data_IF_614727976905
#
_entry.id   IF_614727976905
#
_cell.length_a   1.000
_cell.length_b   1.000
_cell.length_c   1.000
_cell.angle_alpha   90.00
_cell.angle_beta   90.00
_cell.angle_gamma   90.00
#
_symmetry.space_group_name_H-M   'P 1'
#
loop_
_entity.id
_entity.type
_entity.pdbx_description
1 polymer ?
#
# COMPACT_ATOMS: atom_id res chain seq x y z
N UNK A 1 18.88 14.99 -16.07
CA UNK A 1 18.51 15.57 -14.94
C UNK A 1 17.41 14.70 -14.88
N UNK A 2 17.43 13.55 -14.15
CA UNK A 2 16.17 12.30 -13.70
C UNK A 2 14.85 13.14 -13.27
N UNK A 3 13.60 13.76 -13.89
CA UNK A 3 12.61 14.11 -13.36
C UNK A 3 12.26 13.04 -12.17
N UNK A 4 12.19 13.55 -10.91
CA UNK A 4 11.69 12.91 -9.66
C UNK A 4 10.24 12.49 -10.33
N UNK A 5 9.16 10.94 -10.77
CA UNK A 5 8.22 10.87 -10.92
C UNK A 5 7.57 11.11 -9.45
N UNK A 6 6.58 11.59 -9.05
CA UNK A 6 5.85 12.19 -8.40
C UNK A 6 4.57 11.15 -8.87
N UNK A 7 4.11 10.33 -7.38
CA UNK A 7 2.77 10.22 -8.15
C UNK A 7 1.62 10.77 -6.66
N UNK A 8 0.70 10.97 -6.93
CA UNK A 8 -0.13 11.23 -5.93
C UNK A 8 -1.25 10.93 -5.28
N UNK A 9 -1.44 9.84 -4.23
CA UNK A 9 -2.37 9.63 -3.60
C UNK A 9 -3.41 10.21 -3.07
N UNK A 10 -4.75 10.54 -3.64
CA UNK A 10 -6.10 11.77 -3.42
C UNK A 10 -6.53 11.19 -2.09
N UNK A 11 -6.38 9.73 -1.48
CA UNK A 11 -7.10 9.46 -0.27
C UNK A 11 -6.60 8.73 0.28
N UNK A 12 -5.74 8.49 1.51
CA UNK A 12 -5.13 7.59 2.39
C UNK A 12 -6.03 6.42 2.48
N UNK A 13 -7.05 6.34 3.38
CA UNK A 13 -7.98 5.47 3.51
C UNK A 13 -9.18 5.55 4.02
N UNK A 14 -9.82 5.75 2.83
CA UNK A 14 -11.59 5.83 3.15
C UNK A 14 -12.43 4.49 3.75
N UNK A 15 -13.69 5.65 4.94
CA UNK A 15 -14.25 4.64 5.99
C UNK A 15 -15.55 4.73 5.02
N UNK A 16 -16.43 3.92 5.77
CA UNK A 16 -17.79 3.91 5.28
C UNK A 16 -17.92 4.49 4.32
N UNK A 17 -17.59 4.20 3.36
CA UNK A 17 -17.62 5.11 1.65
C UNK A 17 -18.12 4.27 1.13
N UNK A 18 -19.13 4.77 0.45
CA UNK A 18 -19.66 3.61 -0.93
C UNK A 18 -18.83 3.88 -2.27
N UNK A 19 -18.24 2.94 -2.91
CA UNK A 19 -17.42 3.08 -3.90
C UNK A 19 -17.58 3.98 -5.26
N UNK A 20 -18.97 4.00 -5.40
CA UNK A 20 -20.13 4.51 -6.59
C UNK A 20 -20.64 5.55 -6.08
N UNK A 21 -20.93 6.07 -5.18
CA UNK A 21 -21.88 7.04 -4.70
C UNK A 21 -20.99 8.28 -4.04
N UNK A 22 -19.61 7.82 -3.05
CA UNK A 22 -19.00 8.75 -2.54
C UNK A 22 -17.85 8.74 -3.42
N UNK A 23 -16.79 7.49 -2.89
CA UNK A 23 -15.41 7.84 -3.62
C UNK A 23 -15.13 8.17 -4.99
N UNK A 24 -16.00 7.37 -5.56
CA UNK A 24 -15.45 7.15 -7.29
C UNK A 24 -16.08 8.97 -8.01
N UNK A 25 -17.08 9.79 -7.28
CA UNK A 25 -17.14 10.79 -8.08
C UNK A 25 -16.11 11.85 -7.12
N UNK A 26 -15.71 11.96 -6.00
CA UNK A 26 -14.88 12.30 -5.31
C UNK A 26 -13.40 12.19 -6.27
N UNK A 27 -12.85 10.79 -6.38
CA UNK A 27 -11.47 10.94 -7.10
C UNK A 27 -11.79 11.36 -9.07
N UNK A 28 -12.71 11.29 -9.06
CA UNK A 28 -13.13 11.69 -10.90
C UNK A 28 -12.84 12.96 -10.63
N UNK A 29 -13.46 13.93 -9.18
CA UNK A 29 -13.14 15.55 -9.44
C UNK A 29 -11.82 15.71 -9.23
N UNK A 30 -10.97 15.25 -8.29
CA UNK A 30 -9.79 15.44 -7.85
C UNK A 30 -8.89 15.05 -8.96
N UNK A 31 -9.08 13.61 -9.75
CA UNK A 31 -8.01 13.30 -10.74
C UNK A 31 -8.39 14.21 -12.34
N UNK A 32 -9.36 14.47 -12.45
CA UNK A 32 -9.75 15.97 -13.40
C UNK A 32 -8.66 17.44 -12.99
N UNK A 33 -8.69 17.31 -11.65
CA UNK A 33 -7.90 18.76 -11.32
C UNK A 33 -6.44 18.23 -11.68
N UNK A 34 -5.98 17.05 -10.71
CA UNK A 34 -4.89 17.05 -11.17
C UNK A 34 -3.76 16.99 -12.45
N UNK A 35 -5.13 16.54 -13.67
CA UNK A 35 -4.53 16.18 -14.73
C UNK A 35 -4.69 17.49 -16.07
N UNK A 36 -4.85 18.61 -15.28
CA UNK A 36 -4.85 20.04 -15.65
C UNK A 36 -3.45 20.34 -15.40
N UNK A 37 -2.10 19.59 -14.35
CA UNK A 37 -0.76 20.33 -14.45
C UNK A 37 0.14 19.06 -14.64
N UNK A 38 -0.98 17.88 -14.47
CA UNK A 38 0.27 17.03 -14.77
C UNK A 38 0.09 15.42 -15.25
N UNK A 39 0.49 14.49 -15.60
CA UNK A 39 0.00 13.53 -16.32
C UNK A 39 0.96 12.11 -15.46
N UNK A 40 1.42 12.90 -14.07
CA UNK A 40 1.56 11.70 -13.26
C UNK A 40 0.64 10.70 -12.37
N UNK A 41 1.37 9.53 -12.18
CA UNK A 41 0.54 8.57 -11.73
C UNK A 41 -0.57 8.51 -10.35
N UNK A 42 -1.49 8.83 -10.61
CA UNK A 42 -2.59 8.53 -9.21
C UNK A 42 -3.12 7.20 -9.02
N UNK A 43 -2.92 7.60 -7.12
CA UNK A 43 -3.46 6.29 -6.61
C UNK A 43 -4.60 6.64 -5.55
N UNK A 44 -5.47 6.21 -5.77
CA UNK A 44 -6.88 5.84 -5.03
C UNK A 44 -7.03 4.79 -4.23
N UNK A 45 -7.73 5.55 -3.19
CA UNK A 45 -8.03 4.66 -1.96
C UNK A 45 -9.24 4.02 -2.30
N UNK A 46 -9.36 3.11 -1.92
CA UNK A 46 -10.81 2.41 -1.67
C UNK A 46 -11.79 2.53 -0.11
N UNK A 47 -12.84 2.08 0.35
CA UNK A 47 -12.93 2.10 1.25
C UNK A 47 -12.99 1.01 2.26
N UNK A 48 -13.15 0.83 3.52
CA UNK A 48 -12.71 -0.23 4.51
C UNK A 48 -10.89 0.12 4.89
N UNK A 49 -10.36 1.33 4.51
CA UNK A 49 -9.35 1.50 4.86
C UNK A 49 -8.07 0.96 3.69
N UNK A 50 -8.79 1.04 2.91
CA UNK A 50 -8.45 0.75 1.69
C UNK A 50 -7.99 -1.19 0.65
N UNK A 51 -9.08 -1.83 1.81
CA UNK A 51 -9.44 -3.17 1.72
C UNK A 51 -10.39 -3.84 0.51
N UNK A 52 -10.79 -2.51 -0.17
CA UNK A 52 -12.21 -3.31 -0.91
C UNK A 52 -12.48 -2.95 -2.51
N UNK A 53 -10.92 -3.00 -2.77
CA UNK A 53 -10.38 -2.92 -4.19
C UNK A 53 -11.40 -3.37 -5.31
N UNK A 54 -11.60 -4.66 -4.62
CA UNK A 54 -12.93 -5.10 -5.49
C UNK A 54 -13.95 -4.69 -5.84
N UNK A 55 -14.56 -3.70 -5.45
CA UNK A 55 -15.86 -2.72 -5.31
C UNK A 55 -15.40 -1.76 -6.90
N UNK A 56 -14.22 -1.99 -7.33
CA UNK A 56 -13.97 -0.86 -8.80
C UNK A 56 -13.89 -2.03 -9.61
N UNK A 57 -14.15 -3.34 -9.54
CA UNK A 57 -14.30 -4.03 -10.85
C UNK A 57 -15.75 -3.64 -11.66
N UNK A 58 -15.75 -3.27 -12.77
CA UNK A 58 -16.09 -3.16 -14.15
C UNK A 58 -17.03 -1.70 -13.82
N UNK A 59 -16.59 -0.82 -12.52
CA UNK A 59 -17.13 0.57 -12.59
C UNK A 59 -15.83 1.40 -11.85
N UNK A 60 -14.49 1.07 -12.98
CA UNK A 60 -13.29 2.26 -12.79
C UNK A 60 -13.30 3.28 -13.13
N UNK A 61 -12.12 4.57 -13.11
CA UNK A 61 -12.53 5.65 -13.31
C UNK A 61 -12.08 5.68 -14.57
N UNK A 62 -12.59 6.23 -15.25
CA UNK A 62 -11.83 6.96 -16.60
C UNK A 62 -10.47 7.62 -17.35
N UNK A 63 -9.45 7.55 -16.74
CA UNK A 63 -8.07 7.29 -16.36
C UNK A 63 -7.24 6.19 -16.49
N UNK A 64 -6.41 6.15 -17.79
CA UNK A 64 -5.38 5.11 -17.69
C UNK A 64 -4.46 5.30 -16.89
N UNK A 65 -3.89 6.33 -16.03
CA UNK A 65 -2.52 6.34 -15.73
C UNK A 65 -3.17 6.87 -14.21
N UNK A 66 -4.16 5.49 -13.86
CA UNK A 66 -4.62 5.36 -12.45
C UNK A 66 -4.46 4.09 -12.05
N UNK A 67 -4.14 4.19 -10.63
CA UNK A 67 -4.08 2.78 -9.84
C UNK A 67 -5.04 2.70 -8.25
N UNK A 68 -5.57 2.05 -8.10
CA UNK A 68 -6.20 1.89 -7.01
C UNK A 68 -5.52 0.85 -6.33
N UNK A 69 -5.96 1.37 -4.68
CA UNK A 69 -4.48 1.03 -3.68
C UNK A 69 -5.21 -0.49 -2.85
N UNK A 70 -4.80 -0.78 -2.36
CA UNK A 70 -4.43 -1.93 -1.00
C UNK A 70 -3.95 -1.70 -0.18
N UNK A 71 -4.18 -1.48 0.88
CA UNK A 71 -3.39 -1.63 2.52
C UNK A 71 -3.07 -2.85 2.99
N UNK A 72 -2.31 -3.23 3.52
CA UNK A 72 -2.11 -4.01 4.61
C UNK A 72 -1.54 -4.53 5.78
N UNK A 73 -2.09 -4.79 6.95
CA UNK A 73 -1.12 -5.30 8.05
C UNK A 73 -1.31 -7.55 7.77
N UNK A 74 0.05 -7.30 7.54
CA UNK A 74 0.16 -9.34 7.36
C UNK A 74 -0.48 -9.59 8.51
N UNK A 75 -0.21 -9.44 9.62
CA UNK A 75 -1.03 -9.99 11.07
C UNK A 75 -3.14 -9.83 10.95
N UNK A 76 -3.37 -9.04 10.36
CA UNK A 76 -4.53 -8.77 10.05
C UNK A 76 -5.37 -9.18 9.06
N UNK A 77 -4.56 -8.62 8.18
CA UNK A 77 -5.67 -8.73 6.35
C UNK A 77 -5.05 -10.02 6.39
N UNK A 78 -5.26 -10.68 5.79
CA UNK A 78 -4.80 -12.35 5.22
C UNK A 78 -5.66 -12.54 4.00
N UNK A 79 -6.04 -13.82 4.09
CA UNK A 79 -6.52 -14.58 2.66
C UNK A 79 -7.68 -13.63 2.27
N UNK A 80 -8.57 -13.18 2.94
CA UNK A 80 -9.67 -12.45 2.85
C UNK A 80 -9.35 -11.32 2.26
N UNK A 81 -8.78 -10.59 2.31
CA UNK A 81 -8.41 -9.30 1.12
C UNK A 81 -7.11 -9.92 0.28
N UNK A 82 -6.47 -10.34 0.37
CA UNK A 82 -5.52 -11.01 -0.91
C UNK A 82 -7.02 -11.84 -1.68
N UNK A 83 -7.60 -12.24 -1.87
CA UNK A 83 -8.80 -12.79 -2.59
C UNK A 83 -9.56 -11.49 -3.41
N UNK A 84 -9.45 -10.32 -2.56
CA UNK A 84 -10.35 -9.45 -3.00
C UNK A 84 -9.49 -9.30 -4.40
N UNK A 85 -8.02 -8.37 -3.81
CA UNK A 85 -6.67 -8.55 -4.51
C UNK A 85 -6.89 -9.06 -6.13
N UNK A 86 -6.50 -10.05 -6.01
CA UNK A 86 -6.75 -11.19 -7.04
C UNK A 86 -7.54 -10.85 -8.06
N UNK A 87 -9.22 -10.95 -7.43
CA UNK A 87 -10.48 -10.79 -8.09
C UNK A 87 -10.23 -9.36 -8.89
N UNK A 88 -9.81 -8.34 -8.12
CA UNK A 88 -9.18 -7.19 -8.89
C UNK A 88 -8.11 -7.25 -9.63
N UNK A 89 -7.17 -7.63 -9.66
CA UNK A 89 -6.36 -8.07 -10.62
C UNK A 89 -6.96 -8.79 -11.87
N UNK A 90 -6.93 -10.00 -11.67
CA UNK A 90 -7.82 -11.11 -12.90
C UNK A 90 -8.82 -10.19 -13.63
N UNK A 91 -9.72 -9.24 -13.22
CA UNK A 91 -10.47 -8.54 -13.91
C UNK A 91 -9.51 -7.01 -14.64
N UNK A 92 -8.07 -7.27 -14.60
CA UNK A 92 -7.36 -6.41 -14.97
C UNK A 92 -7.35 -4.64 -14.29
N UNK A 93 -7.91 -4.89 -12.80
CA UNK A 93 -7.87 -3.58 -12.63
C UNK A 93 -6.32 -3.66 -11.89
N UNK A 94 -5.56 -2.08 -12.17
CA UNK A 94 -4.45 -2.40 -11.55
C UNK A 94 -4.38 -1.58 -10.28
N UNK A 95 -3.46 -2.49 -9.26
CA UNK A 95 -3.18 -2.64 -7.91
C UNK A 95 -1.85 -1.89 -8.00
N UNK A 96 -1.74 -1.06 -6.58
CA UNK A 96 -1.02 -0.56 -5.85
C UNK A 96 -0.79 -0.79 -4.29
N UNK A 97 0.32 -1.48 -4.05
CA UNK A 97 0.46 -1.12 -2.60
C UNK A 97 0.93 -0.07 -1.46
N UNK A 98 0.32 1.33 -1.53
CA UNK A 98 1.05 2.26 -1.18
C UNK A 98 0.89 2.51 0.64
N UNK A 99 0.26 1.41 1.22
CA UNK A 99 0.77 0.73 2.85
C UNK A 99 0.71 -0.44 2.99
N UNK A 100 1.94 -1.15 3.43
CA UNK A 100 1.49 -2.44 4.05
C UNK A 100 2.75 -2.45 5.23
N UNK A 101 2.39 -3.71 6.01
CA UNK A 101 3.34 -3.77 7.37
C UNK A 101 3.46 -5.46 7.30
N UNK A 102 4.29 -6.34 8.46
CA UNK A 102 4.28 -7.59 8.58
C UNK A 102 3.18 -7.86 10.28
N UNK A 103 3.21 -6.87 10.93
CA UNK A 103 2.45 -6.74 12.12
C UNK A 103 1.55 -7.03 11.80
N UNK A 104 0.27 -6.78 13.29
CA UNK A 104 -1.35 -6.55 12.90
C UNK A 104 -1.55 -5.46 12.73
N UNK A 105 -2.88 -4.68 12.26
CA UNK A 105 -2.96 -3.13 11.89
C UNK A 105 -3.19 -2.45 12.76
N UNK A 106 -3.07 -2.31 14.30
CA UNK A 106 -2.06 -1.81 15.13
C UNK A 106 -1.10 -1.04 14.82
N UNK A 107 0.04 -1.92 13.66
CA UNK A 107 1.08 -0.93 13.63
C UNK A 107 1.83 -1.20 14.96
N UNK A 108 1.85 -1.76 15.64
CA UNK A 108 2.32 -2.06 17.15
C UNK A 108 2.32 -3.38 17.81
N UNK A 109 1.51 -4.54 16.98
CA UNK A 109 0.89 -5.83 17.64
C UNK A 109 2.14 -6.88 17.44
N UNK A 110 2.09 -8.17 17.19
CA UNK A 110 2.99 -9.09 16.70
C UNK A 110 3.14 -9.37 15.27
N UNK A 111 4.03 -10.01 14.71
CA UNK A 111 4.71 -10.05 13.36
C UNK A 111 4.07 -11.47 12.64
N UNK A 112 3.67 -11.64 11.80
CA UNK A 112 3.18 -13.04 11.47
C UNK A 112 3.51 -13.58 10.07
N UNK A 113 5.14 -13.77 10.66
CA UNK A 113 5.68 -14.09 9.43
C UNK A 113 5.50 -15.24 7.98
N UNK A 114 4.15 -15.86 8.50
CA UNK A 114 3.67 -16.60 7.66
C UNK A 114 2.89 -16.37 6.74
N UNK A 115 1.91 -15.01 6.99
CA UNK A 115 0.70 -14.32 6.35
C UNK A 115 2.09 -13.35 5.25
N UNK A 116 3.01 -12.79 6.23
CA UNK A 116 3.54 -11.97 5.33
C UNK A 116 4.43 -12.62 4.23
N UNK A 117 4.75 -13.81 4.51
CA UNK A 117 5.13 -14.87 3.26
C UNK A 117 4.32 -15.33 2.08
N UNK A 118 2.98 -14.91 2.71
CA UNK A 118 1.78 -15.19 1.78
C UNK A 118 1.85 -14.11 0.87
N UNK A 119 1.52 -13.26 1.55
CA UNK A 119 1.37 -11.53 0.95
C UNK A 119 2.70 -11.42 0.08
N UNK A 120 3.60 -11.38 0.08
CA UNK A 120 5.07 -10.83 -0.54
C UNK A 120 5.35 -11.82 -1.52
N UNK A 121 4.96 -12.68 -1.42
CA UNK A 121 4.80 -13.88 -2.38
C UNK A 121 3.80 -14.15 -3.94
N UNK A 122 2.74 -13.42 -3.18
CA UNK A 122 1.72 -13.07 -4.17
C UNK A 122 1.87 -11.57 -4.96
N UNK A 123 2.22 -10.18 -3.80
CA UNK A 123 2.91 -9.66 -4.87
C UNK A 123 3.88 -9.65 -6.03
N UNK A 124 4.99 -10.52 -5.85
CA UNK A 124 6.18 -11.04 -6.26
C UNK A 124 5.87 -11.79 -7.49
N UNK A 125 4.75 -12.30 -7.62
CA UNK A 125 4.52 -13.49 -8.58
C UNK A 125 3.19 -12.46 -9.31
N UNK A 126 3.12 -11.76 -8.91
CA UNK A 126 1.97 -10.96 -9.98
C UNK A 126 2.69 -9.40 -10.06
N UNK A 127 3.67 -9.24 -10.30
CA UNK A 127 4.59 -8.13 -10.31
C UNK A 127 3.94 -7.00 -9.61
N UNK A 128 3.49 -6.82 -8.82
CA UNK A 128 2.90 -5.90 -7.76
C UNK A 128 4.12 -4.45 -6.99
N UNK A 129 4.02 -3.88 -7.02
CA UNK A 129 4.32 -2.49 -6.55
C UNK A 129 4.10 -2.49 -4.88
N UNK A 130 4.99 -2.13 -3.83
CA UNK A 130 4.76 -1.63 -2.43
C UNK A 130 5.89 -0.64 -1.44
N UNK A 131 5.12 -0.14 -0.60
CA UNK A 131 5.52 0.81 -0.02
C UNK A 131 5.38 0.56 1.43
N UNK A 132 6.28 0.06 2.80
CA UNK A 132 6.35 -0.97 3.69
C UNK A 132 5.80 0.93 5.02
N UNK A 133 5.12 0.65 5.79
CA UNK A 133 4.71 1.32 7.05
C UNK A 133 5.76 0.56 8.07
N UNK A 134 5.99 1.64 8.50
CA UNK A 134 7.18 3.19 7.87
C UNK A 134 8.31 3.12 8.10
N UNK A 135 9.05 3.80 7.53
CA UNK A 135 10.62 4.25 7.51
C UNK A 135 10.83 5.41 8.44
N UNK A 136 11.02 5.10 10.12
CA UNK A 136 10.50 5.70 11.26
C UNK A 136 11.11 5.17 12.38
N UNK A 137 11.76 5.70 13.48
CA UNK A 137 12.42 5.09 14.66
C UNK A 137 11.01 5.02 15.99
N UNK A 138 9.54 4.78 15.54
CA UNK A 138 8.93 5.02 16.48
C UNK A 138 9.30 3.73 17.21
N UNK A 139 8.31 3.80 18.49
CA UNK A 139 8.45 2.94 19.27
C UNK A 139 7.32 1.82 19.03
N UNK A 140 7.30 1.48 17.90
CA UNK A 140 5.94 0.24 17.18
C UNK A 140 6.51 -0.59 16.28
N UNK A 141 6.04 -1.94 16.23
CA UNK A 141 6.38 -2.79 15.75
C UNK A 141 6.58 -2.88 13.99
N UNK A 142 5.68 -2.08 13.19
CA UNK A 142 5.55 -1.53 11.85
C UNK A 142 7.06 -0.24 11.85
N UNK A 143 7.63 -0.37 12.46
CA UNK A 143 9.04 0.41 12.41
C UNK A 143 10.02 0.12 11.66
N UNK A 144 10.76 0.52 10.68
CA UNK A 144 11.58 -0.25 10.18
C UNK A 144 12.97 0.30 10.73
N UNK A 145 13.25 0.95 11.55
CA UNK A 145 14.22 1.58 12.13
C UNK A 145 14.14 1.55 13.95
N UNK A 146 14.98 0.84 14.94
CA UNK A 146 15.20 0.59 15.98
C UNK A 146 14.57 1.54 16.61
N UNK A 147 13.91 2.29 17.64
CA UNK A 147 13.41 3.31 18.28
C UNK A 147 14.43 4.42 18.88
N UNK A 148 15.54 3.30 19.48
CA UNK A 148 16.86 3.78 20.17
C UNK A 148 17.97 4.36 19.27
N UNK A 149 18.02 4.35 17.52
CA UNK A 149 18.80 4.70 16.70
C UNK A 149 17.91 5.95 16.61
N UNK A 150 18.62 6.92 16.31
CA UNK A 150 18.82 8.48 16.01
C UNK A 150 19.79 8.66 14.65
N UNK A 151 19.90 7.70 14.15
CA UNK A 151 20.95 7.90 12.73
C UNK A 151 19.97 8.45 11.91
N UNK A 152 19.69 9.46 11.02
CA UNK A 152 19.39 9.79 9.61
C UNK A 152 19.21 8.98 7.94
N UNK A 153 20.44 8.18 8.34
CA UNK A 153 20.96 7.56 7.23
C UNK A 153 22.36 6.74 7.66
N UNK A 154 22.45 5.47 6.15
CA UNK A 154 23.56 4.75 6.74
C UNK A 154 23.27 3.78 7.85
N UNK A 155 22.47 3.27 7.77
CA UNK A 155 21.88 2.31 8.61
C UNK A 155 22.71 0.59 8.67
N UNK A 156 22.64 0.39 9.50
CA UNK A 156 23.48 -1.00 9.68
C UNK A 156 21.92 -1.97 9.96
N UNK A 157 22.59 -3.17 10.17
CA UNK A 157 21.55 -4.38 10.02
C UNK A 157 21.18 -4.06 11.77
N UNK A 158 22.11 -3.61 13.10
CA UNK A 158 21.73 -3.25 14.26
C UNK A 158 20.68 -2.04 14.64
N UNK A 159 20.76 -1.22 13.62
CA UNK A 159 19.93 -0.11 13.64
C UNK A 159 18.19 -0.43 12.59
N UNK A 160 18.14 -1.21 12.09
CA UNK A 160 16.99 -1.97 11.99
C UNK A 160 15.84 -2.72 12.89
N UNK A 161 14.62 -2.45 12.77
CA UNK A 161 13.79 -3.72 13.86
C UNK A 161 13.72 -4.56 12.89
N UNK A 162 13.23 -5.67 14.03
CA UNK A 162 12.80 -6.98 12.88
C UNK A 162 12.00 -7.08 11.71
N UNK A 163 10.53 -6.07 11.85
CA UNK A 163 10.23 -5.43 10.31
C UNK A 163 11.19 -5.18 9.39
N UNK A 164 12.03 -4.16 9.78
CA UNK A 164 13.11 -3.19 9.00
C UNK A 164 13.73 -4.58 8.37
N UNK A 165 14.54 -5.19 9.37
CA UNK A 165 15.23 -6.22 8.62
C UNK A 165 14.56 -7.65 7.38
N UNK A 166 13.50 -7.76 8.06
CA UNK A 166 12.24 -8.28 7.04
C UNK A 166 12.72 -8.30 6.06
N UNK A 167 12.24 -6.43 5.34
CA UNK A 167 11.94 -5.67 4.07
C UNK A 167 13.00 -5.67 3.70
N UNK A 168 14.42 -5.56 4.38
CA UNK A 168 15.58 -5.26 3.54
C UNK A 168 15.73 -6.69 3.35
N UNK A 169 15.74 -7.60 3.81
CA UNK A 169 15.82 -9.31 3.44
C UNK A 169 14.62 -9.52 2.09
N UNK A 170 13.52 -9.29 2.12
CA UNK A 170 12.81 -9.16 1.17
C UNK A 170 13.26 -8.30 -0.47
N UNK A 171 13.56 -7.38 -0.37
CA UNK A 171 14.35 -6.33 -1.11
C UNK A 171 15.27 -6.94 -2.48
N UNK A 172 16.31 -7.58 -1.48
CA UNK A 172 17.60 -8.00 -1.79
C UNK A 172 17.44 -9.52 -2.15
N UNK A 173 16.18 -10.36 -2.87
CA UNK A 173 16.06 -11.48 -3.70
C UNK A 173 15.56 -11.13 -4.72
#
# INVERSE_FOLDING_TARGET
MTKCRQNYEICNEPQNSDWNSQIKPYAQEVTARIRQHTDALILVGTNRWSQDVDEVIGNRLDDDNVMYVVHFYAGTQKEWVRNKMIAALDAGIPVFISECSICDASGNGGIDYGSADAWFSLLNERGISYIAWSLSNKSETSALINSWCDKLSDWSDDDLSDTGRWFKNMMSR
#
